data_IF_508031647486
#
_entry.id   IF_508031647486
#
_cell.length_a   1.000
_cell.length_b   1.000
_cell.length_c   1.000
_cell.angle_alpha   90.00
_cell.angle_beta   90.00
_cell.angle_gamma   90.00
#
_symmetry.space_group_name_H-M   'P 1'
#
loop_
_entity.id
_entity.type
_entity.pdbx_description
1 polymer ?
#
# COMPACT_ATOMS: atom_id res chain seq x y z
N UNK A 1 -30.06 -11.69 15.32
CA UNK A 1 -30.84 -11.82 16.65
C UNK A 1 -31.56 -10.22 16.67
N UNK A 2 -30.46 -9.15 15.92
CA UNK A 2 -30.80 -7.91 15.89
C UNK A 2 -32.16 -7.25 15.60
N UNK A 3 -32.90 -7.94 14.34
CA UNK A 3 -34.55 -7.53 14.62
C UNK A 3 -35.56 -7.92 15.29
N UNK A 4 -34.92 -8.85 16.48
CA UNK A 4 -35.83 -9.31 17.93
C UNK A 4 -35.72 -8.15 18.55
N UNK A 5 -34.56 -7.89 18.67
CA UNK A 5 -34.00 -6.79 20.01
C UNK A 5 -34.39 -5.14 19.69
N UNK A 6 -34.40 -5.11 18.06
CA UNK A 6 -34.78 -3.70 17.39
C UNK A 6 -35.60 -3.33 16.43
N UNK A 7 -36.28 -4.15 15.75
CA UNK A 7 -37.25 -4.08 14.68
C UNK A 7 -38.14 -3.19 15.02
N UNK A 8 -38.54 -2.26 14.63
CA UNK A 8 -39.81 -1.33 14.41
C UNK A 8 -39.18 -0.43 16.02
N UNK A 9 -38.18 -0.57 16.59
CA UNK A 9 -38.16 0.41 17.28
C UNK A 9 -37.06 1.61 17.47
N UNK A 10 -36.92 1.50 16.25
CA UNK A 10 -35.68 3.09 15.71
C UNK A 10 -36.40 4.22 14.76
N UNK A 11 -37.55 4.66 15.89
CA UNK A 11 -38.57 5.62 15.42
C UNK A 11 -38.18 6.71 16.70
N UNK A 12 -37.15 7.51 15.25
CA UNK A 12 -37.01 9.10 15.99
C UNK A 12 -37.52 10.18 14.91
N UNK A 13 -37.39 11.10 16.09
CA UNK A 13 -37.72 12.14 14.89
C UNK A 13 -37.02 12.50 13.35
N UNK A 14 -35.55 11.99 13.61
CA UNK A 14 -34.68 11.86 12.52
C UNK A 14 -34.68 10.45 12.26
N UNK A 15 -34.62 10.27 10.46
CA UNK A 15 -34.75 8.99 9.81
C UNK A 15 -32.89 8.95 9.86
N UNK A 16 -33.02 7.51 10.85
CA UNK A 16 -31.96 7.09 10.83
C UNK A 16 -32.16 5.44 9.76
N UNK A 17 -30.86 5.14 9.19
CA UNK A 17 -30.91 4.46 8.10
C UNK A 17 -30.33 2.90 8.11
N UNK A 18 -29.55 2.80 9.28
CA UNK A 18 -28.66 1.52 9.54
C UNK A 18 -29.85 1.22 10.76
N UNK A 19 -30.82 0.55 10.43
CA UNK A 19 -32.15 -0.03 11.17
C UNK A 19 -31.96 -1.47 11.32
N UNK A 20 -32.94 -2.24 12.06
CA UNK A 20 -32.68 -3.47 11.84
C UNK A 20 -34.92 -4.00 11.77
N UNK A 21 -35.42 -3.25 10.82
CA UNK A 21 -37.16 -3.45 10.74
C UNK A 21 -36.89 -4.43 9.98
N UNK A 22 -36.27 -4.26 8.78
CA UNK A 22 -36.38 -5.56 7.99
C UNK A 22 -34.79 -6.42 7.49
N UNK A 23 -35.14 -7.62 7.15
CA UNK A 23 -33.73 -8.45 6.81
C UNK A 23 -33.13 -8.18 6.09
N UNK A 24 -32.72 -7.67 4.79
CA UNK A 24 -31.82 -6.63 3.78
C UNK A 24 -31.02 -5.92 4.87
N UNK A 25 -32.71 -5.37 5.44
CA UNK A 25 -31.17 -3.78 6.30
C UNK A 25 -30.66 -4.24 7.56
N UNK A 26 -31.12 -5.34 7.93
CA UNK A 26 -30.37 -5.70 8.96
C UNK A 26 -29.39 -6.72 8.91
N UNK A 27 -29.15 -7.06 7.82
CA UNK A 27 -27.63 -7.47 7.42
C UNK A 27 -26.69 -7.06 6.49
N UNK A 28 -27.02 -5.43 6.00
CA UNK A 28 -26.35 -4.11 5.79
C UNK A 28 -25.73 -3.43 7.26
N UNK A 29 -26.67 -3.62 8.02
CA UNK A 29 -26.41 -2.77 9.36
C UNK A 29 -25.48 -3.99 10.21
N UNK A 30 -25.42 -5.04 10.02
CA UNK A 30 -24.71 -6.13 10.45
C UNK A 30 -23.12 -6.37 10.00
N UNK A 31 -23.47 -6.20 8.56
CA UNK A 31 -21.99 -6.08 8.33
C UNK A 31 -21.71 -5.05 8.68
N UNK A 32 -22.06 -3.61 8.45
CA UNK A 32 -21.64 -2.23 8.83
C UNK A 32 -21.07 -2.28 10.24
N UNK A 33 -21.43 -3.01 11.35
CA UNK A 33 -21.15 -2.87 12.76
C UNK A 33 -19.51 -4.12 12.43
N UNK A 34 -19.77 -5.29 11.71
CA UNK A 34 -18.39 -5.86 11.03
C UNK A 34 -17.26 -4.91 11.00
N UNK A 35 -17.21 -4.54 9.36
CA UNK A 35 -16.38 -3.21 9.11
C UNK A 35 -15.77 -2.36 10.37
N UNK A 36 -16.74 -2.21 11.54
CA UNK A 36 -16.09 -1.44 12.30
C UNK A 36 -16.36 0.27 12.07
N UNK A 37 -16.95 0.74 10.83
CA UNK A 37 -17.49 1.98 10.76
C UNK A 37 -18.97 2.18 11.09
N UNK A 38 -18.65 3.25 11.76
CA UNK A 38 -20.09 3.74 12.28
C UNK A 38 -20.59 3.13 13.41
N UNK A 39 -20.12 1.66 13.94
CA UNK A 39 -20.96 1.16 14.87
C UNK A 39 -20.93 1.75 15.94
N UNK A 40 -20.40 2.46 16.17
CA UNK A 40 -20.82 3.29 17.48
C UNK A 40 -22.14 3.97 17.72
N UNK A 41 -22.64 4.65 16.11
CA UNK A 41 -23.51 5.85 16.17
C UNK A 41 -24.60 4.30 15.83
N UNK A 42 -24.69 3.21 15.33
CA UNK A 42 -25.34 2.14 15.55
C UNK A 42 -26.06 1.72 16.86
N UNK A 43 -25.19 1.52 17.71
CA UNK A 43 -24.88 1.54 19.21
C UNK A 43 -25.87 2.42 20.07
N UNK A 44 -25.19 3.65 19.80
CA UNK A 44 -26.41 4.68 20.57
C UNK A 44 -27.70 5.03 20.17
N UNK A 45 -28.22 4.84 18.62
CA UNK A 45 -29.41 4.35 18.17
C UNK A 45 -30.16 3.10 18.81
N UNK A 46 -28.97 2.27 19.05
CA UNK A 46 -29.72 0.74 20.15
C UNK A 46 -30.38 1.14 21.75
N UNK A 47 -29.57 2.29 22.30
CA UNK A 47 -29.39 2.46 23.29
C UNK A 47 -30.53 3.57 23.48
N UNK A 48 -30.59 4.67 22.84
CA UNK A 48 -31.73 5.44 22.58
C UNK A 48 -33.24 4.90 22.46
N UNK A 49 -33.29 3.70 21.90
CA UNK A 49 -34.52 3.21 21.66
C UNK A 49 -34.68 1.96 22.28
N UNK A 50 -34.56 2.41 23.46
CA UNK A 50 -34.54 1.34 25.17
C UNK A 50 -34.78 2.38 25.96
N UNK A 51 -34.87 3.72 25.57
CA UNK A 51 -34.72 4.68 26.56
C UNK A 51 -33.56 5.87 27.61
N UNK A 52 -32.68 5.54 26.03
CA UNK A 52 -31.62 6.07 26.54
C UNK A 52 -30.18 5.46 27.42
N UNK A 53 -29.55 6.42 28.41
CA UNK A 53 -28.49 5.69 29.02
C UNK A 53 -29.39 5.28 30.25
N UNK A 54 -30.32 5.04 30.80
CA UNK A 54 -30.99 4.13 31.78
C UNK A 54 -30.36 2.66 31.68
N UNK A 55 -29.98 2.20 33.19
CA UNK A 55 -29.52 1.01 33.10
C UNK A 55 -30.25 -0.26 31.94
N UNK A 56 -32.01 0.31 31.67
CA UNK A 56 -32.12 -1.40 30.74
C UNK A 56 -31.76 -1.18 29.42
N UNK A 57 -31.41 0.13 28.94
CA UNK A 57 -31.15 0.62 27.55
C UNK A 57 -29.65 0.62 27.53
N UNK A 58 -28.39 0.66 28.57
CA UNK A 58 -26.91 0.63 28.73
C UNK A 58 -26.99 -0.93 28.76
N UNK A 59 -27.76 -2.19 29.07
CA UNK A 59 -27.93 -3.72 28.90
C UNK A 59 -27.51 -3.91 27.19
N UNK A 60 -28.08 -2.88 26.77
CA UNK A 60 -28.44 -3.56 25.11
C UNK A 60 -27.11 -3.09 24.30
N UNK A 61 -25.63 -2.73 24.58
CA UNK A 61 -24.62 -1.95 24.67
C UNK A 61 -23.79 -3.24 24.07
N UNK A 62 -23.90 -4.87 25.36
CA UNK A 62 -23.64 -5.77 25.54
C UNK A 62 -23.67 -6.32 24.31
N UNK A 63 -24.82 -6.74 23.37
CA UNK A 63 -25.03 -6.91 22.37
C UNK A 63 -24.11 -6.25 21.16
N UNK A 64 -23.56 -4.86 20.71
CA UNK A 64 -22.94 -4.59 19.83
C UNK A 64 -21.27 -4.93 20.31
N UNK A 65 -21.18 -5.00 21.00
CA UNK A 65 -19.70 -5.30 21.97
C UNK A 65 -19.65 -6.97 21.76
N UNK A 66 -20.37 -7.50 21.95
CA UNK A 66 -20.34 -9.25 21.29
C UNK A 66 -20.02 -9.16 19.72
N UNK A 67 -21.41 -8.90 19.16
CA UNK A 67 -20.99 -8.72 17.94
C UNK A 67 -19.54 -8.50 17.34
N UNK A 68 -19.52 -7.10 17.94
CA UNK A 68 -17.64 -6.89 16.83
C UNK A 68 -16.68 -7.12 17.65
N UNK A 69 -17.07 -8.58 18.97
CA UNK A 69 -15.92 -8.77 19.55
C UNK A 69 -15.30 -10.47 18.89
N UNK A 70 -16.73 -10.40 18.52
CA UNK A 70 -17.03 -12.06 18.08
C UNK A 70 -16.96 -11.83 16.83
N UNK A 71 -17.25 -11.34 16.03
CA UNK A 71 -16.95 -11.27 14.51
C UNK A 71 -16.20 -11.12 14.13
N UNK A 72 -15.23 -9.77 14.81
CA UNK A 72 -14.19 -9.49 13.97
C UNK A 72 -13.09 -10.67 14.29
N UNK A 73 -13.38 -11.60 15.36
CA UNK A 73 -12.28 -12.74 16.23
C UNK A 73 -12.56 -13.67 14.83
N UNK A 74 -13.39 -13.74 14.24
CA UNK A 74 -13.75 -14.71 13.28
C UNK A 74 -13.24 -14.36 12.13
N UNK A 75 -13.42 -13.09 11.72
CA UNK A 75 -12.85 -12.32 10.75
C UNK A 75 -11.72 -12.96 10.48
N UNK A 76 -10.95 -12.13 11.38
CA UNK A 76 -9.46 -12.33 11.99
C UNK A 76 -8.57 -13.48 11.91
N UNK A 77 -9.61 -14.66 12.58
CA UNK A 77 -8.94 -16.72 12.01
C UNK A 77 -9.38 -16.46 10.63
N UNK A 78 -10.47 -16.43 9.92
CA UNK A 78 -10.77 -16.54 8.08
C UNK A 78 -9.50 -15.81 7.78
N UNK A 79 -8.66 -14.69 7.87
CA UNK A 79 -7.98 -13.96 7.25
C UNK A 79 -6.46 -14.51 7.43
N UNK A 80 -6.53 -14.79 8.41
CA UNK A 80 -4.69 -15.41 8.97
C UNK A 80 -4.90 -17.05 8.26
N UNK A 81 -6.01 -17.57 8.56
CA UNK A 81 -5.32 -18.75 7.99
C UNK A 81 -5.24 -18.76 6.57
N UNK A 82 -6.19 -18.05 6.02
CA UNK A 82 -5.78 -17.72 3.91
C UNK A 82 -4.80 -17.27 4.03
N UNK A 83 -4.13 -16.32 4.91
CA UNK A 83 -3.04 -15.21 4.34
C UNK A 83 -1.61 -16.06 4.71
N UNK A 84 -1.30 -17.09 5.48
CA UNK A 84 -0.71 -17.93 6.41
C UNK A 84 -0.62 -18.94 5.15
N UNK A 85 -1.38 -19.86 4.28
CA UNK A 85 -1.39 -21.11 3.34
C UNK A 85 -1.03 -20.31 2.43
N UNK A 86 -1.47 -19.30 1.95
CA UNK A 86 -1.12 -18.44 0.75
C UNK A 86 0.25 -17.98 0.70
N UNK A 87 0.93 -17.83 1.94
CA UNK A 87 2.38 -16.95 2.12
C UNK A 87 3.46 -18.63 1.80
N UNK A 88 2.54 -19.43 2.38
CA UNK A 88 3.70 -21.13 2.67
C UNK A 88 3.75 -21.27 0.81
N UNK A 89 3.06 -21.51 0.35
CA UNK A 89 2.73 -21.62 -0.70
C UNK A 89 3.48 -20.64 -2.00
N UNK A 90 3.37 -19.58 -1.47
CA UNK A 90 4.27 -18.43 -2.06
C UNK A 90 5.53 -18.77 -2.23
N UNK A 91 6.47 -18.67 -0.49
CA UNK A 91 7.37 -19.09 -0.10
C UNK A 91 8.12 -20.67 -1.18
N UNK A 92 7.19 -21.47 -1.02
CA UNK A 92 7.57 -22.97 -1.93
C UNK A 92 7.66 -23.20 -3.29
N UNK A 93 6.71 -22.25 -3.96
CA UNK A 93 6.84 -22.00 -5.19
C UNK A 93 8.36 -21.00 -5.64
N UNK A 94 8.45 -20.04 -4.51
CA UNK A 94 9.95 -19.60 -5.24
C UNK A 94 10.86 -20.10 -4.54
N UNK A 95 11.13 -20.67 -3.66
CA UNK A 95 12.14 -21.46 -3.74
C UNK A 95 12.31 -22.71 -4.77
N UNK A 96 11.34 -23.24 -4.80
CA UNK A 96 11.68 -24.40 -6.31
C UNK A 96 11.67 -23.83 -7.89
N UNK A 97 11.21 -22.57 -8.05
CA UNK A 97 11.99 -21.81 -9.05
C UNK A 97 13.10 -21.10 -8.80
N UNK A 98 13.72 -21.00 -7.98
CA UNK A 98 14.95 -20.48 -7.13
C UNK A 98 15.90 -21.75 -7.91
N UNK A 99 15.82 -22.66 -6.98
CA UNK A 99 16.33 -23.87 -7.72
C UNK A 99 16.20 -24.39 -9.25
N UNK A 100 15.32 -24.23 -9.91
CA UNK A 100 15.14 -24.67 -11.42
C UNK A 100 16.12 -23.40 -11.95
N UNK A 101 16.35 -22.20 -11.83
CA UNK A 101 17.56 -21.33 -12.35
C UNK A 101 18.87 -21.90 -12.26
N UNK A 102 18.92 -22.14 -10.67
CA UNK A 102 20.23 -22.33 -10.58
C UNK A 102 20.65 -23.86 -10.92
N UNK A 103 19.65 -24.63 -11.16
CA UNK A 103 19.94 -25.74 -12.00
C UNK A 103 19.89 -25.68 -13.14
N UNK A 104 19.38 -24.64 -13.95
CA UNK A 104 19.99 -24.29 -15.56
C UNK A 104 21.06 -23.41 -15.47
N UNK A 105 21.32 -22.84 -14.28
CA UNK A 105 22.92 -21.84 -14.47
C UNK A 105 23.66 -22.90 -14.33
N UNK A 106 23.75 -24.34 -13.53
CA UNK A 106 24.93 -25.24 -13.48
C UNK A 106 24.99 -25.81 -14.81
N UNK A 107 23.83 -26.09 -15.17
CA UNK A 107 23.70 -26.52 -16.36
C UNK A 107 24.67 -25.83 -17.65
N UNK A 108 24.10 -24.67 -17.77
CA UNK A 108 24.65 -23.91 -18.77
C UNK A 108 26.42 -23.95 -18.55
N UNK A 109 26.82 -23.70 -17.50
CA UNK A 109 28.04 -23.08 -16.88
C UNK A 109 28.68 -24.97 -17.46
N UNK A 110 28.35 -26.06 -17.23
CA UNK A 110 28.81 -27.11 -17.50
C UNK A 110 28.99 -27.41 -19.44
N UNK A 111 28.39 -26.58 -20.04
CA UNK A 111 28.27 -26.33 -21.34
C UNK A 111 29.46 -25.73 -21.94
N UNK A 112 29.58 -24.48 -20.94
CA UNK A 112 30.82 -23.88 -21.75
C UNK A 112 32.19 -24.40 -20.46
N UNK A 113 32.73 -24.96 -19.75
CA UNK A 113 33.95 -25.69 -19.20
C UNK A 113 34.45 -27.02 -20.18
N UNK A 114 33.10 -27.15 -20.92
CA UNK A 114 33.85 -28.28 -22.07
C UNK A 114 34.68 -27.51 -23.14
N UNK A 115 35.99 -27.55 -23.22
CA UNK A 115 36.58 -27.43 -24.86
C UNK A 115 36.88 -28.42 -25.32
N UNK A 116 36.89 -28.70 -26.69
CA UNK A 116 37.20 -29.69 -27.70
C UNK A 116 37.44 -31.38 -26.75
N UNK A 117 36.63 -31.99 -27.16
CA UNK A 117 37.36 -33.60 -27.90
C UNK A 117 36.83 -33.28 -29.99
N UNK A 118 38.05 -32.24 -30.40
CA UNK A 118 38.02 -32.30 -31.94
C UNK A 118 39.43 -33.14 -31.98
N UNK A 119 39.37 -34.48 -32.49
CA UNK A 119 40.64 -35.24 -33.08
C UNK A 119 40.01 -35.91 -34.04
N UNK A 120 41.18 -35.78 -35.43
CA UNK A 120 40.80 -35.81 -36.66
C UNK A 120 40.30 -36.87 -37.26
N UNK A 121 39.48 -37.27 -38.24
CA UNK A 121 39.07 -38.08 -39.08
C UNK A 121 38.42 -37.49 -40.02
N UNK A 122 39.22 -37.09 -41.41
CA UNK A 122 37.96 -36.32 -42.68
C UNK A 122 37.68 -37.74 -43.05
N UNK A 123 36.62 -37.85 -44.21
CA UNK A 123 35.61 -36.89 -45.14
C UNK A 123 34.43 -36.98 -45.25
N UNK A 124 33.89 -36.49 -45.99
CA UNK A 124 32.20 -36.42 -46.43
C UNK A 124 32.04 -36.75 -48.16
N UNK A 125 30.65 -36.31 -48.53
CA UNK A 125 29.69 -36.13 -48.40
C UNK A 125 28.25 -37.33 -48.64
N UNK A 126 27.29 -37.13 -48.50
CA UNK A 126 26.25 -36.40 -49.64
C UNK A 126 24.75 -36.07 -48.79
N UNK A 127 24.11 -35.14 -49.16
CA UNK A 127 22.98 -34.34 -48.30
C UNK A 127 21.53 -35.29 -48.56
N UNK A 128 20.66 -35.58 -47.52
CA UNK A 128 19.20 -35.42 -47.99
C UNK A 128 18.47 -33.97 -47.10
N UNK A 129 18.13 -33.41 -47.81
CA UNK A 129 16.84 -32.27 -47.62
C UNK A 129 15.40 -32.55 -47.05
N UNK A 130 14.95 -32.22 -46.03
CA UNK A 130 13.54 -31.59 -46.23
C UNK A 130 13.43 -30.50 -44.82
N UNK A 131 12.86 -29.15 -44.98
CA UNK A 131 12.20 -28.28 -44.43
C UNK A 131 10.70 -28.22 -45.14
N UNK A 132 9.89 -28.54 -44.90
CA UNK A 132 8.61 -26.98 -44.88
C UNK A 132 7.67 -27.79 -43.93
N UNK A 133 6.42 -26.80 -44.33
CA UNK A 133 5.42 -26.06 -43.25
C UNK A 133 4.10 -26.46 -42.95
N UNK A 134 3.50 -26.95 -42.45
CA UNK A 134 2.00 -26.20 -41.86
C UNK A 134 0.93 -27.02 -42.50
N UNK A 135 0.02 -27.06 -41.31
CA UNK A 135 -2.18 -26.93 -41.87
C UNK A 135 -2.57 -28.66 -41.21
N UNK A 136 -3.53 -28.04 -40.82
CA UNK A 136 -4.61 -29.02 -40.55
C UNK A 136 -5.63 -28.41 -41.58
N UNK A 137 -6.55 -29.66 -42.01
CA UNK A 137 -7.74 -29.96 -42.10
C UNK A 137 -8.83 -31.01 -42.52
N UNK A 138 -9.48 -31.95 -41.51
CA UNK A 138 -10.91 -31.91 -41.45
C UNK A 138 -11.01 -33.14 -42.33
N UNK A 139 -11.98 -33.81 -42.20
CA UNK A 139 -13.30 -34.57 -42.84
C UNK A 139 -13.14 -34.97 -43.82
N UNK A 140 -14.38 -36.02 -43.95
CA UNK A 140 -15.17 -36.71 -43.31
C UNK A 140 -15.26 -38.58 -43.37
N UNK A 141 -16.02 -39.11 -43.05
CA UNK A 141 -16.93 -40.54 -43.05
C UNK A 141 -16.46 -41.89 -44.30
N UNK A 142 -16.79 -43.23 -44.12
CA UNK A 142 -17.72 -43.42 -42.80
C UNK A 142 -17.59 -45.15 -42.80
N UNK A 143 -17.67 -45.69 -42.22
CA UNK A 143 -18.57 -46.51 -40.85
C UNK A 143 -19.15 -47.78 -40.45
N UNK A 144 -19.96 -47.93 -39.86
CA UNK A 144 -20.53 -48.97 -38.87
C UNK A 144 -19.48 -49.79 -38.37
N UNK A 145 -19.56 -50.87 -37.21
CA UNK A 145 -20.55 -50.83 -36.00
C UNK A 145 -20.52 -52.21 -35.53
N UNK A 146 -20.77 -52.50 -34.29
CA UNK A 146 -21.65 -54.11 -33.68
C UNK A 146 -21.35 -53.70 -31.81
N UNK A 147 -22.63 -53.76 -31.16
CA UNK A 147 -22.58 -54.58 -29.71
C UNK A 147 -21.67 -54.38 -28.59
N UNK A 148 -21.58 -54.24 -27.35
CA UNK A 148 -22.65 -54.59 -26.44
C UNK A 148 -22.37 -56.14 -26.03
N UNK A 149 -22.52 -56.31 -24.64
CA UNK A 149 -22.66 -55.88 -23.71
C UNK A 149 -22.64 -56.28 -22.54
N UNK A 150 -23.10 -55.99 -21.31
CA UNK A 150 -22.73 -55.90 -19.61
C UNK A 150 -22.73 -57.22 -19.22
N UNK A 151 -22.62 -57.18 -17.77
CA UNK A 151 -23.18 -57.39 -16.49
C UNK A 151 -22.71 -58.39 -15.70
N UNK A 152 -22.23 -58.13 -13.90
CA UNK A 152 -22.54 -57.38 -13.28
C UNK A 152 -22.65 -58.09 -11.76
N UNK A 153 -22.93 -57.23 -10.71
CA UNK A 153 -23.09 -58.25 -9.15
C UNK A 153 -21.39 -58.47 -8.15
N UNK A 154 -21.39 -58.11 -7.40
CA UNK A 154 -21.97 -57.50 -6.21
C UNK A 154 -21.46 -57.04 -4.78
N UNK A 155 -21.75 -56.26 -3.86
CA UNK A 155 -21.42 -55.05 -2.79
C UNK A 155 -20.51 -55.96 -1.72
N UNK A 156 -19.89 -55.18 -0.99
CA UNK A 156 -20.15 -54.71 1.08
C UNK A 156 -20.00 -55.56 1.35
N UNK A 157 -18.65 -55.85 2.77
CA UNK A 157 -18.39 -55.36 3.88
C UNK A 157 -17.72 -56.65 4.94
N UNK A 158 -17.47 -56.04 6.28
CA UNK A 158 -16.70 -57.32 6.89
C UNK A 158 -15.04 -56.81 6.70
N UNK A 159 -14.06 -56.54 7.95
CA UNK A 159 -14.52 -56.16 9.78
C UNK A 159 -14.43 -57.32 10.10
N UNK A 160 -13.88 -57.10 11.44
CA UNK A 160 -12.29 -56.39 12.17
C UNK A 160 -11.07 -57.17 12.22
N UNK A 161 -10.15 -57.14 13.03
CA UNK A 161 -9.97 -56.71 14.72
C UNK A 161 -8.36 -55.79 15.08
N UNK A 162 -7.68 -56.52 15.86
CA UNK A 162 -6.59 -55.77 16.37
C UNK A 162 -5.47 -56.98 16.64
N UNK A 163 -4.18 -56.03 17.06
CA UNK A 163 -3.20 -56.54 18.03
C UNK A 163 -2.11 -56.09 17.94
N UNK A 164 -0.70 -56.34 18.77
CA UNK A 164 0.06 -55.39 18.87
C UNK A 164 1.46 -55.52 19.04
N UNK A 165 2.20 -54.64 19.21
CA UNK A 165 3.72 -54.82 19.00
C UNK A 165 4.59 -55.58 20.11
N UNK A 166 5.60 -56.72 19.98
CA UNK A 166 6.66 -55.69 20.76
C UNK A 166 7.94 -55.97 19.97
N UNK A 167 9.17 -55.61 20.44
CA UNK A 167 10.63 -55.58 19.30
C UNK A 167 10.91 -57.42 20.35
N UNK A 168 12.24 -57.38 19.51
CA UNK A 168 13.34 -58.08 19.91
C UNK A 168 14.21 -57.73 20.05
N UNK A 169 15.52 -57.43 20.56
CA UNK A 169 17.10 -56.73 20.60
C UNK A 169 17.96 -57.84 20.89
N UNK A 170 18.79 -57.99 19.71
CA UNK A 170 20.50 -58.15 20.32
C UNK A 170 21.57 -57.53 19.10
N UNK A 171 22.80 -57.23 19.71
CA UNK A 171 24.23 -57.87 18.94
C UNK A 171 23.95 -57.80 17.39
N UNK A 172 24.94 -56.36 16.87
CA UNK A 172 26.45 -57.10 16.68
C UNK A 172 27.19 -55.41 16.81
N UNK A 173 28.32 -55.63 16.90
CA UNK A 173 29.25 -54.38 16.69
C UNK A 173 30.36 -54.80 15.31
N UNK A 174 30.47 -54.02 14.17
CA UNK A 174 31.38 -53.70 13.38
C UNK A 174 31.35 -52.74 12.56
N UNK A 175 32.54 -52.00 12.56
CA UNK A 175 32.71 -50.39 11.94
C UNK A 175 32.99 -50.92 10.21
N UNK A 176 32.73 -50.12 9.32
CA UNK A 176 32.95 -49.55 7.89
C UNK A 176 32.51 -48.34 7.82
N UNK A 177 33.20 -47.57 6.94
CA UNK A 177 33.31 -46.25 6.74
C UNK A 177 32.09 -45.60 5.40
N UNK A 178 31.22 -44.93 5.37
CA UNK A 178 30.54 -44.90 4.08
C UNK A 178 30.75 -43.46 4.30
N UNK A 179 31.60 -42.75 2.85
CA UNK A 179 32.22 -41.55 2.76
C UNK A 179 31.00 -40.46 2.15
N UNK A 180 30.27 -40.00 2.80
CA UNK A 180 29.04 -39.20 1.82
C UNK A 180 29.66 -37.92 1.89
N UNK A 181 29.73 -37.04 0.90
CA UNK A 181 30.45 -35.97 0.51
C UNK A 181 29.49 -35.24 0.96
N UNK A 182 29.99 -34.28 1.89
CA UNK A 182 29.76 -33.61 2.74
C UNK A 182 29.52 -31.86 1.99
N UNK A 183 28.41 -31.28 1.52
CA UNK A 183 28.57 -30.02 1.21
C UNK A 183 29.17 -29.07 2.00
N UNK A 184 29.67 -28.35 1.26
CA UNK A 184 30.55 -27.22 1.87
C UNK A 184 29.43 -25.87 2.45
N UNK A 185 29.43 -26.24 4.09
CA UNK A 185 27.73 -26.03 4.23
C UNK A 185 28.16 -24.12 4.69
N UNK A 186 27.64 -23.13 3.65
CA UNK A 186 28.34 -21.89 3.41
C UNK A 186 28.01 -21.20 5.11
N UNK A 187 29.06 -20.45 5.45
CA UNK A 187 29.55 -19.71 6.69
C UNK A 187 27.81 -19.33 7.20
N UNK A 188 26.87 -19.93 7.92
CA UNK A 188 25.93 -19.34 8.39
C UNK A 188 25.60 -17.32 8.68
N UNK A 189 25.19 -17.35 8.24
CA UNK A 189 24.96 -15.35 8.37
C UNK A 189 24.68 -15.39 9.88
N UNK A 190 25.53 -14.17 10.04
CA UNK A 190 25.96 -13.93 11.68
C UNK A 190 24.89 -12.69 11.73
N UNK A 191 24.73 -12.24 13.24
CA UNK A 191 23.47 -11.06 13.20
C UNK A 191 24.41 -10.03 13.01
N UNK A 192 23.76 -9.02 12.54
CA UNK A 192 24.00 -7.97 12.01
C UNK A 192 24.93 -6.73 13.18
N UNK A 193 25.00 -7.18 14.27
CA UNK A 193 25.32 -6.75 15.71
C UNK A 193 27.02 -7.17 16.03
N UNK A 194 27.48 -7.93 15.35
CA UNK A 194 28.55 -8.20 15.75
C UNK A 194 29.56 -7.75 14.67
N UNK A 195 29.32 -7.35 13.86
CA UNK A 195 29.83 -6.57 12.61
C UNK A 195 30.58 -5.33 13.33
N UNK A 196 31.77 -5.03 13.86
CA UNK A 196 32.22 -4.24 14.07
C UNK A 196 32.89 -3.88 12.88
N UNK A 197 32.04 -3.49 11.79
CA UNK A 197 33.01 -2.39 10.67
C UNK A 197 32.98 -0.63 11.36
N UNK A 198 34.58 -1.22 11.58
CA UNK A 198 35.27 0.19 12.00
C UNK A 198 35.26 1.33 10.65
N UNK A 199 34.73 2.14 10.67
CA UNK A 199 34.53 3.06 9.83
C UNK A 199 36.28 3.71 9.38
N UNK A 200 36.08 2.66 8.19
CA UNK A 200 37.08 2.69 7.27
C UNK A 200 36.35 4.21 6.40
N UNK A 201 36.99 5.49 6.81
CA UNK A 201 36.45 6.61 5.61
C UNK A 201 36.37 6.50 4.33
N UNK A 202 35.33 6.91 3.48
CA UNK A 202 35.80 6.84 1.86
C UNK A 202 37.07 6.84 1.79
N UNK A 203 37.90 5.90 0.85
CA UNK A 203 38.97 6.71 0.56
C UNK A 203 39.21 7.72 -0.40
N UNK A 204 39.47 8.98 -0.64
CA UNK A 204 39.67 10.20 -1.34
C UNK A 204 39.84 9.57 -3.11
N UNK A 205 39.23 9.60 -4.04
CA UNK A 205 39.49 9.69 -4.92
C UNK A 205 40.45 10.35 -5.58
N UNK A 206 41.43 9.62 -6.36
CA UNK A 206 42.32 10.18 -6.89
C UNK A 206 42.63 11.21 -7.86
N UNK A 207 41.43 11.14 -8.59
CA UNK A 207 40.74 11.98 -9.71
C UNK A 207 40.82 13.49 -8.83
N UNK A 208 41.42 14.49 -10.09
CA UNK A 208 40.70 15.87 -9.48
C UNK A 208 39.50 16.60 -9.29
N UNK A 209 39.60 16.99 -8.24
CA UNK A 209 37.93 17.73 -7.92
C UNK A 209 37.95 19.41 -8.49
N UNK A 210 37.31 19.30 -9.10
CA UNK A 210 37.09 20.80 -9.96
C UNK A 210 37.87 20.70 -11.25
N UNK A 211 38.92 19.59 -11.25
CA UNK A 211 40.11 19.38 -12.37
C UNK A 211 41.35 20.29 -11.86
N UNK A 212 41.01 21.48 -11.06
CA UNK A 212 42.33 22.32 -10.49
C UNK A 212 42.77 21.50 -9.19
N UNK A 213 42.26 20.78 -8.27
CA UNK A 213 42.41 20.34 -6.85
C UNK A 213 42.76 18.72 -7.30
N UNK A 214 44.32 18.61 -7.30
CA UNK A 214 44.66 17.44 -7.41
C UNK A 214 44.49 17.09 -6.03
N UNK A 215 45.30 15.13 -5.77
CA UNK A 215 45.18 14.79 -4.85
C UNK A 215 46.06 15.04 -3.34
N UNK A 216 46.85 15.83 -3.62
CA UNK A 216 48.45 16.14 -3.27
C UNK A 216 48.06 17.56 -2.38
N UNK A 217 46.82 18.18 -2.84
CA UNK A 217 46.88 19.58 -2.38
C UNK A 217 46.41 19.62 -0.69
N UNK A 218 47.39 20.27 -0.02
CA UNK A 218 46.78 20.34 1.37
C UNK A 218 45.80 20.91 1.95
N UNK A 219 44.89 22.18 1.04
CA UNK A 219 43.62 22.48 1.50
C UNK A 219 42.59 21.17 1.08
N UNK A 220 42.84 20.42 0.08
CA UNK A 220 41.78 19.29 0.03
C UNK A 220 42.00 18.20 1.03
N UNK A 221 43.06 17.99 0.95
CA UNK A 221 43.33 17.01 2.52
C UNK A 221 43.05 17.56 3.75
N UNK A 222 42.84 18.75 3.92
CA UNK A 222 42.07 19.58 5.12
C UNK A 222 40.81 19.22 5.32
N UNK A 223 40.45 19.47 3.95
CA UNK A 223 38.54 19.39 3.59
C UNK A 223 37.90 17.86 4.30
N UNK A 224 38.72 17.17 4.12
CA UNK A 224 38.48 15.27 3.98
C UNK A 224 39.00 15.08 4.98
N UNK A 225 39.87 15.77 6.13
CA UNK A 225 40.15 15.20 7.33
C UNK A 225 38.64 16.09 8.12
N UNK A 226 37.82 17.44 7.95
CA UNK A 226 37.04 18.02 8.12
C UNK A 226 35.86 17.43 7.85
N UNK A 227 35.47 16.84 6.94
CA UNK A 227 34.11 16.40 6.81
C UNK A 227 34.19 14.45 6.84
N UNK A 228 35.24 14.17 7.52
CA UNK A 228 35.11 12.96 8.19
C UNK A 228 35.45 12.86 9.57
N UNK A 229 35.37 13.97 10.05
CA UNK A 229 35.37 14.18 11.87
C UNK A 229 33.86 13.88 12.80
N UNK A 230 34.35 13.04 13.56
CA UNK A 230 33.03 13.10 14.04
C UNK A 230 32.07 13.96 14.66
N UNK A 231 32.99 14.68 15.19
CA UNK A 231 32.40 16.29 15.49
C UNK A 231 31.87 17.19 14.69
N UNK A 232 32.38 17.24 13.45
CA UNK A 232 31.43 17.71 12.81
C UNK A 232 30.29 16.50 11.91
N UNK A 233 30.33 15.36 11.82
CA UNK A 233 29.64 14.95 11.54
C UNK A 233 28.04 15.01 12.49
N UNK A 234 28.14 15.35 13.52
CA UNK A 234 27.49 15.04 14.60
C UNK A 234 26.99 17.20 14.75
N UNK A 235 28.01 17.79 14.59
CA UNK A 235 27.52 19.40 14.39
C UNK A 235 26.08 19.54 13.27
N UNK A 236 26.76 18.74 12.33
CA UNK A 236 25.37 19.00 11.01
C UNK A 236 24.60 17.93 11.24
N UNK A 237 24.17 16.88 11.86
CA UNK A 237 23.16 16.14 12.67
C UNK A 237 22.27 17.32 13.61
N UNK A 238 22.71 18.40 14.18
CA UNK A 238 22.40 19.06 15.35
C UNK A 238 21.87 19.84 14.94
N UNK A 239 21.95 20.34 13.54
CA UNK A 239 21.82 21.54 12.95
C UNK A 239 20.67 21.09 11.94
N UNK A 240 20.41 19.99 10.98
CA UNK A 240 19.51 19.09 11.33
C UNK A 240 18.43 19.17 11.65
N UNK A 241 18.47 19.03 13.41
CA UNK A 241 17.26 18.63 13.78
C UNK A 241 16.94 20.11 14.18
N UNK A 242 17.92 21.62 14.47
CA UNK A 242 17.54 22.61 14.93
C UNK A 242 16.96 23.39 13.70
N UNK A 243 17.11 23.05 12.29
CA UNK A 243 16.14 23.25 11.31
C UNK A 243 14.75 22.86 11.25
N UNK A 244 14.77 21.66 11.87
CA UNK A 244 13.36 21.05 12.05
C UNK A 244 12.49 21.39 12.57
N UNK A 245 13.30 21.85 13.83
CA UNK A 245 12.47 22.22 14.87
C UNK A 245 11.58 23.93 14.45
N UNK A 246 12.76 25.03 13.91
CA UNK A 246 12.56 25.99 13.23
C UNK A 246 11.74 25.86 11.89
N UNK A 247 11.20 24.96 11.72
CA UNK A 247 9.94 24.92 10.48
C UNK A 247 9.07 24.60 11.21
N UNK A 248 9.12 23.65 12.57
CA UNK A 248 7.56 23.33 13.18
C UNK A 248 7.02 24.61 13.89
N UNK A 249 8.14 25.42 14.16
CA UNK A 249 8.02 26.45 14.76
C UNK A 249 6.77 27.94 14.39
N UNK A 250 7.18 27.15 12.95
CA UNK A 250 6.38 28.84 12.06
C UNK A 250 4.83 28.18 12.01
N UNK A 251 4.53 30.47 11.86
CA UNK A 251 3.22 30.37 12.03
C UNK A 251 2.82 30.52 10.81
N UNK A 252 1.73 29.57 10.02
CA UNK A 252 1.30 29.27 8.98
C UNK A 252 -0.13 30.47 8.49
N UNK A 253 -0.57 30.87 9.62
CA UNK A 253 -1.39 31.98 9.47
C UNK A 253 -0.78 33.04 9.64
N UNK A 254 0.29 33.65 10.46
CA UNK A 254 0.63 35.31 10.66
C UNK A 254 2.29 35.23 9.55
N UNK A 255 2.21 35.25 8.42
CA UNK A 255 3.54 35.53 7.90
C UNK A 255 4.28 36.43 8.52
N UNK A 256 3.97 38.00 8.89
CA UNK A 256 4.68 38.69 8.76
C UNK A 256 4.99 39.08 10.93
N UNK A 257 4.68 38.13 11.61
CA UNK A 257 5.19 37.99 13.13
C UNK A 257 6.52 38.11 13.38
N UNK A 258 6.73 38.35 14.17
CA UNK A 258 8.02 39.00 15.07
C UNK A 258 8.97 37.23 15.43
N UNK A 259 7.55 36.03 15.63
CA UNK A 259 8.13 34.84 15.02
C UNK A 259 8.78 34.40 13.81
N UNK A 260 7.85 34.41 12.57
CA UNK A 260 8.48 34.28 11.71
C UNK A 260 9.71 34.84 11.26
N UNK A 261 9.81 36.44 11.79
CA UNK A 261 11.20 37.22 10.93
C UNK A 261 11.99 36.67 11.89
N UNK A 262 12.28 36.38 13.25
CA UNK A 262 13.17 35.43 13.53
C UNK A 262 13.55 33.92 13.06
N UNK A 263 12.67 33.21 12.61
CA UNK A 263 12.48 31.83 12.04
C UNK A 263 13.47 32.32 10.65
N UNK A 264 12.93 33.26 9.52
CA UNK A 264 13.90 33.62 8.48
C UNK A 264 14.98 33.85 8.58
N UNK A 265 15.72 34.82 9.80
CA UNK A 265 17.21 34.70 9.74
C UNK A 265 17.39 33.35 10.18
N UNK A 266 16.86 32.73 10.86
CA UNK A 266 17.81 31.21 11.55
C UNK A 266 17.69 30.58 10.30
N UNK A 267 16.52 30.82 9.12
CA UNK A 267 16.78 29.73 7.74
C UNK A 267 17.82 29.78 6.83
N UNK A 268 18.06 31.37 7.41
CA UNK A 268 19.29 31.83 6.56
C UNK A 268 20.45 30.99 6.82
N UNK A 269 20.51 31.67 7.87
CA UNK A 269 21.75 30.76 8.75
C UNK A 269 21.94 28.95 8.74
N UNK A 270 20.81 28.36 8.47
CA UNK A 270 21.10 27.19 8.46
C UNK A 270 21.19 26.92 7.39
N UNK A 271 21.13 27.64 5.96
CA UNK A 271 21.30 27.50 4.56
C UNK A 271 22.64 27.75 4.26
N UNK A 272 23.30 28.92 4.86
CA UNK A 272 24.82 28.72 4.91
C UNK A 272 25.41 27.84 5.73
N UNK A 273 24.78 27.18 6.61
CA UNK A 273 26.14 26.17 6.89
C UNK A 273 25.53 25.04 6.31
N UNK A 274 24.49 24.84 5.77
CA UNK A 274 24.68 23.75 4.90
C UNK A 274 25.28 24.01 3.47
N UNK A 275 25.31 25.40 2.83
CA UNK A 275 25.73 25.06 2.04
C UNK A 275 27.64 25.24 2.33
N UNK A 276 27.98 25.63 3.07
CA UNK A 276 29.52 25.15 3.77
C UNK A 276 30.26 23.53 3.48
N UNK A 277 28.65 22.95 4.16
CA UNK A 277 28.84 21.35 3.89
C UNK A 277 28.79 20.80 2.98
N UNK A 278 28.03 21.29 1.76
CA UNK A 278 28.16 21.09 0.60
C UNK A 278 29.50 21.35 -0.04
N UNK A 279 29.97 22.60 0.10
CA UNK A 279 30.98 23.03 -0.52
C UNK A 279 32.44 22.13 -0.41
N UNK A 280 32.36 22.34 1.15
CA UNK A 280 33.42 21.07 1.91
C UNK A 280 33.63 19.20 1.28
N UNK A 281 31.95 19.00 1.25
CA UNK A 281 31.76 17.77 0.65
C UNK A 281 32.98 17.76 -0.75
N UNK A 282 32.40 18.84 -1.98
CA UNK A 282 32.56 18.67 -3.32
C UNK A 282 33.68 18.90 -3.78
N UNK A 283 34.43 19.48 -2.52
CA UNK A 283 36.01 19.94 -2.76
C UNK A 283 36.85 18.59 -2.58
N UNK A 284 36.11 18.08 -1.43
CA UNK A 284 36.92 16.50 -1.03
C UNK A 284 36.83 15.72 -2.19
N UNK A 285 35.67 15.75 -2.33
CA UNK A 285 35.11 14.23 -2.72
C UNK A 285 34.82 14.85 -4.51
N UNK A 286 34.91 15.76 -5.01
CA UNK A 286 34.74 16.12 -6.22
C UNK A 286 33.01 16.12 -7.01
N UNK A 287 32.93 17.02 -7.84
CA UNK A 287 31.25 17.32 -7.93
C UNK A 287 30.93 16.06 -8.97
N UNK A 288 31.33 15.63 -10.05
CA UNK A 288 30.70 15.08 -11.06
C UNK A 288 31.39 13.98 -12.03
N UNK A 289 32.71 14.14 -11.88
CA UNK A 289 33.12 13.07 -13.51
C UNK A 289 33.69 11.90 -13.02
N UNK A 290 34.02 11.38 -12.10
CA UNK A 290 34.79 10.25 -11.60
C UNK A 290 33.38 9.60 -11.14
N UNK A 291 33.90 7.68 -10.69
CA UNK A 291 33.88 6.77 -9.84
C UNK A 291 34.06 7.47 -8.58
N UNK A 292 32.77 7.89 -7.37
CA UNK A 292 33.07 8.12 -6.23
C UNK A 292 32.55 9.96 -5.81
N UNK A 293 32.61 10.53 -7.31
CA UNK A 293 32.00 11.96 -7.22
C UNK A 293 30.67 11.55 -6.57
N UNK A 294 30.77 13.15 -5.47
CA UNK A 294 29.79 13.49 -4.72
C UNK A 294 27.80 13.19 -5.38
N UNK A 295 28.25 13.70 -6.30
CA UNK A 295 26.74 13.88 -6.85
C UNK A 295 26.56 12.25 -7.56
N UNK A 296 26.75 11.42 -7.30
CA UNK A 296 26.36 10.15 -8.34
C UNK A 296 25.51 9.44 -7.05
N UNK A 297 26.09 9.58 -5.82
CA UNK A 297 25.16 9.10 -4.27
C UNK A 297 23.26 9.94 -4.39
N UNK A 298 22.40 8.95 -4.77
CA UNK A 298 21.06 9.64 -4.48
C UNK A 298 20.87 10.55 -3.25
N UNK A 299 21.14 10.14 -2.04
CA UNK A 299 21.08 10.87 -0.69
C UNK A 299 22.06 12.08 -1.15
N UNK A 300 22.58 11.94 -1.89
CA UNK A 300 23.61 13.66 -1.73
C UNK A 300 23.29 14.72 -2.82
N UNK A 301 22.47 14.04 -3.86
CA UNK A 301 21.45 14.69 -4.70
C UNK A 301 20.42 15.41 -4.21
N UNK A 302 19.86 14.44 -2.96
CA UNK A 302 18.83 15.19 -1.97
C UNK A 302 19.56 16.22 -1.52
N UNK A 303 20.24 16.21 -0.45
CA UNK A 303 21.54 16.77 0.42
C UNK A 303 21.62 18.43 -1.07
N UNK A 304 21.95 18.00 -1.96
CA UNK A 304 22.23 19.54 -3.09
C UNK A 304 20.81 20.14 -3.22
N UNK A 305 19.83 19.68 -3.97
CA UNK A 305 18.55 19.68 -4.11
C UNK A 305 18.23 20.42 -3.42
N UNK A 306 17.85 20.31 -1.47
CA UNK A 306 17.23 21.03 -0.86
C UNK A 306 18.27 22.27 -0.50
N UNK A 307 19.26 22.72 -0.40
CA UNK A 307 19.96 23.51 -0.39
C UNK A 307 20.06 24.34 -1.10
N UNK A 308 20.25 24.02 -3.08
CA UNK A 308 19.33 24.99 -4.17
C UNK A 308 18.28 25.17 -3.90
N UNK A 309 17.56 24.71 -3.50
CA UNK A 309 15.72 25.00 -3.54
C UNK A 309 16.26 26.18 -2.42
N UNK A 310 16.65 26.10 -1.18
CA UNK A 310 16.86 27.10 0.17
C UNK A 310 17.19 28.23 -0.41
N UNK A 311 18.47 28.40 -1.52
CA UNK A 311 19.22 29.58 -1.85
C UNK A 311 18.37 30.11 -2.83
N UNK A 312 17.81 29.56 -3.59
CA UNK A 312 16.87 30.39 -4.93
C UNK A 312 15.57 30.74 -4.19
N UNK A 313 14.88 30.18 -3.12
CA UNK A 313 13.91 30.89 -2.29
C UNK A 313 14.48 32.04 -1.97
N UNK A 314 15.84 32.41 -1.33
CA UNK A 314 16.05 33.75 -0.77
C UNK A 314 16.12 34.64 -2.04
N UNK A 315 16.93 33.89 -3.25
CA UNK A 315 17.21 35.13 -3.63
C UNK A 315 16.10 35.76 -4.63
N UNK A 316 15.09 35.11 -4.91
CA UNK A 316 13.80 35.26 -5.48
C UNK A 316 12.90 36.11 -5.02
N UNK A 317 13.13 37.79 -5.27
CA UNK A 317 12.75 38.51 -4.16
C UNK A 317 11.27 39.46 -4.77
N UNK A 318 10.76 39.51 -6.59
CA UNK A 318 9.83 40.55 -6.95
C UNK A 318 8.58 39.68 -7.98
N UNK A 319 8.57 38.53 -8.48
CA UNK A 319 7.97 38.63 -9.66
C UNK A 319 7.07 36.93 -9.73
N UNK A 320 7.32 36.07 -8.86
CA UNK A 320 7.46 34.91 -9.25
C UNK A 320 6.38 34.29 -7.69
N UNK A 321 5.22 34.56 -6.95
CA UNK A 321 4.63 34.63 -5.85
C UNK A 321 4.52 33.35 -5.65
N UNK A 322 3.71 32.48 -6.79
CA UNK A 322 3.19 31.04 -6.48
C UNK A 322 4.47 29.97 -6.69
N UNK A 323 5.13 30.45 -7.55
CA UNK A 323 6.54 29.16 -7.93
C UNK A 323 7.52 29.49 -6.32
N UNK A 324 7.39 30.80 -5.85
CA UNK A 324 7.74 31.23 -4.34
C UNK A 324 7.25 30.04 -3.05
N UNK A 325 6.22 29.89 -3.13
CA UNK A 325 5.39 29.07 -2.29
C UNK A 325 5.43 27.94 -2.07
N UNK A 326 5.51 26.63 -3.84
CA UNK A 326 6.41 25.57 -3.86
C UNK A 326 7.43 25.71 -3.28
N UNK A 327 8.30 26.76 -3.77
CA UNK A 327 10.00 26.26 -3.31
C UNK A 327 9.78 26.33 -1.57
N UNK A 328 8.92 27.19 -1.04
CA UNK A 328 9.46 27.13 0.53
C UNK A 328 8.64 26.03 1.17
N UNK A 329 7.51 24.94 0.46
CA UNK A 329 7.19 24.04 0.75
C UNK A 329 8.01 22.73 0.80
N UNK A 330 8.98 22.44 -0.24
CA UNK A 330 10.21 22.13 -0.36
C UNK A 330 10.95 22.17 0.55
N UNK A 331 10.88 22.95 1.85
CA UNK A 331 11.96 22.68 2.85
C UNK A 331 11.44 21.67 3.49
N UNK A 332 10.81 21.30 3.52
CA UNK A 332 10.26 20.27 4.31
C UNK A 332 10.75 18.76 4.00
N UNK A 333 11.70 19.20 3.20
CA UNK A 333 13.10 17.79 2.54
C UNK A 333 14.15 17.96 3.45
N UNK A 334 14.37 18.76 4.54
CA UNK A 334 15.51 19.38 5.51
C UNK A 334 15.78 17.86 6.09
N UNK A 335 14.62 17.54 6.93
CA UNK A 335 14.35 16.20 7.73
C UNK A 335 15.63 15.17 7.08
N UNK A 336 15.04 14.65 5.75
CA UNK A 336 15.45 13.61 5.32
C UNK A 336 16.84 13.49 4.90
N UNK A 337 17.48 14.75 5.45
CA UNK A 337 19.43 14.40 5.34
C UNK A 337 19.42 14.14 6.44
N UNK A 338 18.96 13.59 7.39
CA UNK A 338 19.16 12.86 8.48
C UNK A 338 19.30 11.55 8.02
N UNK A 339 18.40 10.77 7.14
CA UNK A 339 19.03 9.63 6.25
C UNK A 339 20.00 9.89 5.52
N UNK A 340 20.70 10.39 5.14
CA UNK A 340 21.72 10.83 4.76
C UNK A 340 23.16 10.11 5.78
N UNK A 341 22.94 10.57 6.95
CA UNK A 341 23.78 10.34 8.12
C UNK A 341 23.44 9.67 8.97
N UNK A 342 22.18 9.12 9.56
CA UNK A 342 22.02 8.06 10.28
C UNK A 342 22.21 6.57 9.49
N UNK A 343 22.63 5.49 9.79
CA UNK A 343 23.19 4.28 8.96
C UNK A 343 21.93 3.21 9.23
N UNK A 344 21.47 3.19 9.99
CA UNK A 344 19.90 2.27 10.64
C UNK A 344 18.86 2.60 9.93
N UNK A 345 19.02 4.31 9.59
CA UNK A 345 17.92 4.57 8.73
C UNK A 345 17.95 4.53 7.48
N UNK A 346 19.25 4.34 7.13
CA UNK A 346 19.38 4.11 5.43
C UNK A 346 19.07 2.54 5.24
N UNK A 347 19.70 1.68 6.32
CA UNK A 347 19.41 0.29 6.13
C UNK A 347 17.45 0.07 6.04
N UNK A 348 16.91 0.57 7.15
CA UNK A 348 15.23 0.88 6.98
C UNK A 348 14.59 1.02 5.75
N UNK A 349 15.36 2.62 4.94
CA UNK A 349 14.59 3.04 3.89
C UNK A 349 15.45 1.46 2.72
N UNK A 350 16.16 1.53 2.73
CA UNK A 350 16.51 0.38 1.54
C UNK A 350 15.75 -0.82 1.86
N UNK A 351 15.12 -1.25 3.15
CA UNK A 351 14.63 -2.20 2.91
C UNK A 351 13.12 -2.61 2.49
N UNK A 352 12.72 -1.24 2.77
CA UNK A 352 11.30 -0.24 2.31
C UNK A 352 11.54 -0.53 0.56
N UNK A 353 12.05 -0.19 0.02
CA UNK A 353 12.90 0.17 -1.52
C UNK A 353 12.33 -1.43 -2.07
N UNK A 354 13.45 -2.57 -1.31
CA UNK A 354 13.07 -3.92 -1.72
C UNK A 354 12.01 -4.15 -1.66
N UNK A 355 10.82 -4.53 -0.89
CA UNK A 355 9.55 -4.86 -0.25
C UNK A 355 8.84 -3.93 -1.47
N UNK A 356 8.67 -2.70 -1.99
CA UNK A 356 7.97 -2.12 -2.79
C UNK A 356 7.76 -2.80 -4.45
N UNK A 357 9.17 -3.58 -4.66
CA UNK A 357 9.25 -4.16 -5.97
C UNK A 357 8.86 -5.51 -5.53
N UNK A 358 8.80 -6.13 -4.79
CA UNK A 358 7.77 -7.50 -4.75
C UNK A 358 6.47 -7.47 -4.43
N UNK A 359 5.75 -6.32 -3.62
CA UNK A 359 4.60 -6.31 -3.30
C UNK A 359 3.91 -5.65 -4.83
N UNK A 360 4.36 -5.26 -5.90
CA UNK A 360 3.99 -4.28 -6.98
C UNK A 360 3.47 -4.86 -7.38
N UNK A 361 3.63 -6.30 -8.07
CA UNK A 361 2.77 -7.24 -8.66
C UNK A 361 1.25 -7.25 -7.94
N UNK A 362 0.68 -7.49 -6.71
CA UNK A 362 -0.18 -7.63 -6.09
C UNK A 362 -0.58 -6.08 -6.38
N UNK A 363 -0.07 -4.90 -6.21
CA UNK A 363 -0.70 -3.32 -6.28
C UNK A 363 -1.27 -3.40 -8.18
N UNK A 364 -0.55 -3.72 -8.76
CA UNK A 364 -1.27 -3.64 -10.33
C UNK A 364 -2.54 -4.76 -10.29
N UNK A 365 -2.94 -5.95 -9.53
CA UNK A 365 -3.98 -6.65 -9.34
C UNK A 365 -5.22 -6.14 -9.08
N UNK A 366 -4.95 -5.56 -7.80
CA UNK A 366 -6.35 -4.79 -7.38
C UNK A 366 -6.65 -3.52 -7.69
N UNK A 367 -5.21 -2.33 -8.46
CA UNK A 367 -5.49 -1.22 -8.86
C UNK A 367 -6.43 -1.66 -10.20
N UNK A 368 -6.08 -2.78 -11.10
CA UNK A 368 -6.94 -3.45 -12.19
C UNK A 368 -8.36 -3.47 -11.78
N UNK A 369 -8.79 -4.36 -10.40
CA UNK A 369 -9.91 -4.65 -9.97
C UNK A 369 -10.44 -3.41 -9.30
N UNK A 370 -9.79 -2.66 -8.90
CA UNK A 370 -10.61 -0.84 -8.68
C UNK A 370 -10.70 -0.76 -9.28
N UNK A 371 -10.58 -0.68 -11.07
CA UNK A 371 -10.37 -0.04 -12.37
C UNK A 371 -12.10 -0.74 -12.50
N UNK A 372 -12.10 -1.98 -12.66
CA UNK A 372 -13.23 -2.62 -13.45
C UNK A 372 -14.42 -2.55 -12.57
N UNK A 373 -14.24 -2.29 -11.43
CA UNK A 373 -15.35 -1.89 -10.35
C UNK A 373 -16.01 -0.63 -10.40
N UNK A 374 -15.15 0.45 -10.60
CA UNK A 374 -14.79 1.79 -10.92
C UNK A 374 -15.48 1.95 -12.53
N UNK A 375 -15.53 1.36 -13.06
CA UNK A 375 -16.03 1.32 -14.72
C UNK A 375 -18.03 1.08 -14.64
N UNK A 376 -17.84 -0.35 -13.44
CA UNK A 376 -18.95 -0.64 -13.66
C UNK A 376 -19.89 0.15 -12.38
N UNK A 377 -19.33 1.09 -11.76
CA UNK A 377 -20.10 2.25 -10.59
C UNK A 377 -20.56 3.31 -12.12
N UNK A 378 -19.68 3.42 -12.64
CA UNK A 378 -19.81 4.69 -13.89
C UNK A 378 -20.86 4.08 -14.44
N UNK A 379 -21.41 2.75 -15.16
CA UNK A 379 -22.22 2.38 -15.64
C UNK A 379 -23.42 2.27 -14.92
N UNK A 380 -23.35 2.20 -13.42
CA UNK A 380 -24.29 2.14 -12.78
C UNK A 380 -25.13 3.35 -12.34
N UNK A 381 -24.44 4.66 -11.67
CA UNK A 381 -24.85 5.43 -10.40
C UNK A 381 -24.39 7.00 -11.36
N UNK A 382 -23.73 6.92 -12.71
CA UNK A 382 -23.03 8.10 -13.15
C UNK A 382 -24.69 9.19 -13.62
N UNK A 383 -24.67 10.15 -12.98
CA UNK A 383 -25.42 11.50 -13.09
C UNK A 383 -26.84 11.35 -12.39
N UNK A 384 -26.70 10.12 -10.97
CA UNK A 384 -27.27 9.71 -10.83
C UNK A 384 -27.42 10.09 -8.83
N UNK A 385 -26.26 11.31 -8.61
CA UNK A 385 -25.94 11.40 -7.19
C UNK A 385 -25.99 12.92 -6.70
N UNK A 386 -26.55 13.28 -7.56
CA UNK A 386 -27.46 14.96 -7.41
C UNK A 386 -28.08 14.78 -6.47
N UNK A 387 -28.62 16.03 -5.97
CA UNK A 387 -29.58 16.46 -4.75
C UNK A 387 -29.81 17.78 -4.52
N UNK A 388 -31.07 18.18 -3.96
CA UNK A 388 -31.59 19.46 -3.62
C UNK A 388 -30.75 19.63 -2.26
N UNK A 389 -30.44 20.66 -1.83
CA UNK A 389 -30.31 21.05 -0.43
C UNK A 389 -31.72 20.50 0.24
N UNK A 390 -33.23 21.16 -0.66
CA UNK A 390 -34.71 20.94 -0.34
C UNK A 390 -34.72 19.63 -0.86
N UNK A 391 -34.79 18.49 0.04
CA UNK A 391 -35.45 17.33 -0.15
C UNK A 391 -36.91 17.26 -0.53
N UNK A 392 -37.87 18.16 -0.87
CA UNK A 392 -38.83 18.41 -1.31
C UNK A 392 -38.32 18.65 -2.81
N UNK A 393 -37.62 19.00 -3.72
CA UNK A 393 -37.01 19.24 -4.80
C UNK A 393 -36.29 18.06 -5.49
N UNK A 394 -37.04 17.74 -6.49
CA UNK A 394 -36.25 16.02 -7.30
C UNK A 394 -35.36 17.01 -8.44
N UNK A 395 -35.50 18.33 -8.79
CA UNK A 395 -34.84 18.45 -10.62
C UNK A 395 -34.32 19.75 -10.12
N UNK A 396 -33.47 20.25 -10.72
CA UNK A 396 -32.25 21.23 -10.98
C UNK A 396 -33.13 22.53 -11.78
N UNK A 397 -33.95 22.35 -12.04
CA UNK A 397 -35.15 23.40 -12.19
C UNK A 397 -36.23 23.65 -11.37
N UNK A 398 -36.25 22.78 -10.53
CA UNK A 398 -37.49 23.12 -9.40
C UNK A 398 -36.36 23.46 -7.83
N UNK A 399 -35.29 23.02 -8.01
CA UNK A 399 -34.02 23.40 -6.99
C UNK A 399 -33.76 24.67 -7.23
N UNK A 400 -34.47 25.82 -6.73
CA UNK A 400 -34.00 27.46 -7.16
C UNK A 400 -35.20 28.06 -5.83
N UNK A 401 -34.57 29.19 -5.41
CA UNK A 401 -34.80 30.19 -4.79
C UNK A 401 -34.54 29.89 -3.15
N UNK A 402 -35.72 29.72 -2.32
CA UNK A 402 -35.56 29.67 -0.61
C UNK A 402 -36.33 28.41 -0.33
N UNK A 403 -35.68 27.58 0.63
CA UNK A 403 -36.65 26.99 1.41
C UNK A 403 -36.49 27.42 3.41
N UNK A 404 -37.50 26.97 4.03
CA UNK A 404 -37.52 26.81 5.50
C UNK A 404 -36.60 25.75 5.92
N UNK A 405 -35.65 25.71 6.96
CA UNK A 405 -35.16 25.07 7.35
C UNK A 405 -35.57 25.41 9.01
N UNK A 406 -35.84 24.31 10.15
CA UNK A 406 -36.41 24.04 11.38
C UNK A 406 -34.89 23.67 12.23
N UNK A 407 -34.37 24.32 12.77
CA UNK A 407 -33.31 24.31 13.40
C UNK A 407 -33.67 23.24 14.67
N UNK A 408 -33.27 22.26 14.74
CA UNK A 408 -33.54 21.12 15.54
C UNK A 408 -34.60 20.59 15.79
N UNK A 409 -35.03 20.99 14.85
CA UNK A 409 -36.58 20.43 14.42
C UNK A 409 -37.35 21.17 15.14
N UNK A 410 -37.45 22.09 15.45
CA UNK A 410 -38.16 22.87 16.07
C UNK A 410 -39.19 24.12 14.90
N UNK A 411 -40.20 23.56 14.79
CA UNK A 411 -40.94 25.07 14.02
C UNK A 411 -41.20 25.72 14.55
N UNK A 412 -40.95 25.76 15.60
CA UNK A 412 -40.99 27.28 16.18
C UNK A 412 -40.03 28.45 15.89
N UNK A 413 -38.92 27.38 15.57
CA UNK A 413 -37.55 28.78 14.87
C UNK A 413 -37.47 28.00 13.17
N UNK A 414 -38.05 29.17 12.08
CA UNK A 414 -37.83 28.99 10.82
C UNK A 414 -36.64 29.60 10.58
N UNK A 415 -35.28 29.14 9.78
CA UNK A 415 -34.51 29.81 9.21
C UNK A 415 -34.51 29.55 7.88
N UNK A 416 -34.30 30.56 6.94
CA UNK A 416 -34.33 30.83 6.13
C UNK A 416 -32.94 30.17 4.30
N UNK A 417 -32.45 29.18 4.32
CA UNK A 417 -31.99 28.03 3.37
C UNK A 417 -32.17 28.89 2.28
N UNK A 418 -31.23 28.79 1.21
CA UNK A 418 -30.92 28.84 -0.24
C UNK A 418 -31.17 27.31 -0.59
N UNK A 419 -32.23 26.85 -2.22
CA UNK A 419 -32.17 25.63 -2.48
C UNK A 419 -30.56 25.75 -3.54
N UNK A 420 -29.97 24.62 -3.50
CA UNK A 420 -28.58 24.56 -4.39
C UNK A 420 -29.14 22.86 -4.96
N UNK A 421 -28.42 22.61 -5.96
CA UNK A 421 -28.72 21.87 -6.85
C UNK A 421 -27.05 21.11 -6.75
N UNK A 422 -26.72 20.43 -6.24
CA UNK A 422 -25.57 20.06 -5.89
C UNK A 422 -24.85 18.10 -5.64
N UNK A 423 -23.35 17.66 -5.93
CA UNK A 423 -23.28 16.47 -6.41
C UNK A 423 -22.75 15.88 -4.95
N UNK A 424 -22.83 14.69 -4.84
CA UNK A 424 -21.85 13.74 -3.82
C UNK A 424 -20.26 13.98 -4.29
N UNK A 425 -19.48 14.37 -2.89
CA UNK A 425 -18.28 14.66 -2.91
C UNK A 425 -18.02 13.81 -3.54
N UNK A 426 -17.77 12.43 -3.00
CA UNK A 426 -17.74 11.11 -3.99
C UNK A 426 -19.20 10.48 -4.51
N UNK A 427 -18.74 10.76 -6.24
CA UNK A 427 -19.85 10.03 -7.25
C UNK A 427 -18.79 9.13 -8.39
N UNK A 428 -19.56 8.88 -9.62
CA UNK A 428 -19.16 7.59 -10.58
C UNK A 428 -19.43 8.72 -11.65
N UNK A 429 -19.39 9.88 -11.84
CA UNK A 429 -19.74 10.58 -13.02
C UNK A 429 -18.68 10.65 -14.22
N UNK A 430 -17.53 9.90 -13.85
CA UNK A 430 -16.44 9.34 -14.16
C UNK A 430 -15.52 8.18 -13.87
N UNK A 431 -14.70 7.55 -14.15
CA UNK A 431 -13.90 6.23 -13.90
C UNK A 431 -12.98 6.96 -12.77
N UNK A 432 -12.06 7.97 -13.12
CA UNK A 432 -11.18 8.56 -11.88
C UNK A 432 -12.10 8.74 -10.58
N UNK A 433 -13.24 9.70 -10.59
CA UNK A 433 -13.64 10.12 -9.83
C UNK A 433 -14.50 8.48 -8.71
N UNK A 434 -14.77 7.47 -9.57
CA UNK A 434 -15.13 6.23 -9.01
C UNK A 434 -14.47 5.58 -8.52
N UNK A 435 -12.91 5.36 -8.88
CA UNK A 435 -11.96 5.04 -7.92
C UNK A 435 -11.63 5.78 -6.91
N UNK A 436 -11.70 6.88 -6.78
CA UNK A 436 -11.36 7.28 -5.39
C UNK A 436 -12.45 7.39 -4.37
N UNK A 437 -13.74 7.22 -4.92
CA UNK A 437 -14.84 6.76 -4.24
C UNK A 437 -14.66 5.00 -3.72
N UNK A 438 -14.53 4.40 -4.87
CA UNK A 438 -13.99 3.18 -3.97
C UNK A 438 -12.70 2.78 -3.65
N UNK A 439 -11.71 3.94 -3.45
CA UNK A 439 -10.60 3.58 -2.25
C UNK A 439 -11.21 3.98 -1.05
N UNK A 440 -11.93 4.88 -1.07
CA UNK A 440 -12.56 5.35 0.26
C UNK A 440 -13.26 4.44 0.95
N UNK A 441 -14.41 3.67 0.11
CA UNK A 441 -14.57 2.36 0.48
C UNK A 441 -13.88 0.77 1.13
N UNK A 442 -12.89 1.23 0.31
CA UNK A 442 -11.39 -0.11 0.86
C UNK A 442 -10.78 0.41 1.90
N UNK A 443 -10.71 1.15 2.28
CA UNK A 443 -10.32 2.16 3.89
C UNK A 443 -11.66 2.01 4.54
N UNK A 444 -12.59 1.32 4.39
CA UNK A 444 -14.01 1.23 5.52
C UNK A 444 -14.48 2.60 6.29
N UNK A 445 -14.24 3.38 5.36
CA UNK A 445 -14.11 5.47 5.65
C UNK A 445 -15.62 5.92 4.98
N UNK A 446 -16.12 6.39 5.24
CA UNK A 446 -17.83 6.99 5.14
C UNK A 446 -18.07 6.21 4.11
N UNK A 447 -18.03 4.73 3.71
CA UNK A 447 -18.78 3.68 2.98
C UNK A 447 -20.04 3.74 2.99
N UNK A 448 -20.94 3.90 4.88
CA UNK A 448 -22.33 3.40 4.73
C UNK A 448 -23.15 4.46 3.92
N UNK A 449 -22.37 5.82 3.72
CA UNK A 449 -22.82 7.05 3.76
C UNK A 449 -23.15 7.02 1.90
N UNK A 450 -21.93 6.81 1.06
CA UNK A 450 -22.31 6.20 -0.24
C UNK A 450 -22.84 5.12 -0.67
N UNK A 451 -22.46 4.09 -0.01
CA UNK A 451 -24.02 2.91 0.58
C UNK A 451 -25.52 3.47 -0.14
N UNK A 452 -25.76 4.24 1.11
CA UNK A 452 -27.22 4.71 1.09
C UNK A 452 -27.62 5.79 0.03
N UNK A 453 -26.45 6.31 -0.44
CA UNK A 453 -26.77 7.23 -1.64
C UNK A 453 -27.32 6.50 -3.16
N UNK A 454 -26.11 5.19 -2.83
CA UNK A 454 -26.30 4.74 -3.93
C UNK A 454 -27.37 3.80 -4.25
N UNK A 455 -28.07 3.09 -3.06
CA UNK A 455 -29.30 2.62 -3.10
C UNK A 455 -31.06 3.28 -3.43
N UNK A 456 -30.38 4.97 -2.89
CA UNK A 456 -31.53 6.22 -3.03
C UNK A 456 -31.10 6.20 -4.28
N UNK A 457 -30.44 6.02 -5.14
CA UNK A 457 -30.26 6.62 -6.49
C UNK A 457 -31.31 5.90 -7.76
N UNK A 458 -31.80 6.42 -8.81
CA UNK A 458 -32.71 6.67 -9.43
C UNK A 458 -32.17 6.86 -10.80
N UNK A 459 -32.78 7.65 -11.28
CA UNK A 459 -32.83 8.31 -13.08
C UNK A 459 -31.37 9.61 -12.76
N UNK A 460 -31.03 9.46 -13.79
CA UNK A 460 -30.10 10.73 -14.57
C UNK A 460 -30.59 11.87 -14.10
N UNK A 461 -29.99 13.27 -13.46
CA UNK A 461 -30.37 14.20 -13.52
C UNK A 461 -31.45 14.46 -12.38
N UNK A 462 -32.07 13.36 -11.64
CA UNK A 462 -32.82 13.68 -10.53
C UNK A 462 -32.43 12.80 -9.14
N UNK A 463 -33.29 13.78 -8.05
CA UNK A 463 -32.37 13.84 -6.97
C UNK A 463 -32.96 12.09 -6.05
N UNK A 464 -32.84 11.89 -5.11
CA UNK A 464 -32.88 10.68 -4.51
C UNK A 464 -34.15 10.23 -3.93
N UNK A 465 -34.40 8.90 -4.14
CA UNK A 465 -35.81 8.10 -3.48
C UNK A 465 -35.27 7.44 -2.73
N UNK A 466 -36.06 7.45 -1.35
CA UNK A 466 -35.85 6.83 -0.34
C UNK A 466 -35.58 5.11 -0.55
N UNK A 467 -35.15 4.51 -0.59
CA UNK A 467 -34.90 3.59 -0.70
C UNK A 467 -35.38 2.71 -1.99
N UNK A 468 -34.80 3.50 -3.02
CA UNK A 468 -35.40 2.71 -4.16
C UNK A 468 -34.69 1.81 -4.78
N UNK A 469 -33.27 1.19 -4.28
CA UNK A 469 -32.71 0.54 -4.93
C UNK A 469 -31.83 -0.46 -4.17
N UNK A 470 -32.31 -1.02 -2.90
CA UNK A 470 -31.68 -1.38 -1.79
C UNK A 470 -30.81 -2.78 -2.51
N UNK A 471 -31.26 -3.26 -3.62
CA UNK A 471 -30.14 -4.41 -4.47
C UNK A 471 -28.56 -4.20 -4.65
N UNK A 472 -28.54 -2.57 -5.16
CA UNK A 472 -27.65 -1.68 -5.32
C UNK A 472 -26.17 -1.77 -4.16
N UNK A 473 -27.13 -2.53 -2.90
CA UNK A 473 -25.67 -2.96 -1.94
C UNK A 473 -24.75 -3.90 -1.91
N UNK A 474 -25.42 -4.99 -2.70
CA UNK A 474 -24.73 -6.10 -3.27
C UNK A 474 -23.27 -6.20 -3.75
N UNK A 475 -23.55 -4.45 -4.76
CA UNK A 475 -22.05 -3.93 -5.41
C UNK A 475 -20.91 -3.75 -4.40
N UNK A 476 -21.15 -3.44 -2.69
CA UNK A 476 -20.73 -2.79 -2.04
C UNK A 476 -20.30 -3.69 -1.27
N UNK A 477 -21.14 -5.09 -1.08
CA UNK A 477 -20.51 -5.84 -0.12
C UNK A 477 -19.78 -7.09 -1.33
N UNK A 478 -19.80 -6.96 -2.43
CA UNK A 478 -18.61 -8.00 -3.15
C UNK A 478 -17.26 -7.14 -3.49
N UNK A 479 -17.87 -5.77 -3.93
CA UNK A 479 -16.07 -4.74 -3.27
C UNK A 479 -15.75 -4.72 -2.35
#
# INVERSE_FOLDING_TARGET
>A
LGMQLFGGKFNFDETRRSTFDNFPQSLLTVFQILTGEDWNSVMYDGIMAYGGPSFPGMLVCIYFIILFICGNYILLNVFLAIAVDNLADAESLTSAQKEEEEAKERKKLARLTSPEKRTENEKPPIEEKKSEKIELKSITSDGEANTATKINIDDCCGDESEEKNPYPANDYIGDDEDDEPEMPVGPRPRPLSDIQLKEKAVPMPEARAFFVFSHTNKFRVLCHKIVNHNIFTNLILFFILLSSISLAAEDPVKNDSFRNQILGYADHVFTGLFTIEIILKMTAYGAFLHKGSFCRNYFNILDLVVVSVSLISSGIQSSAINVVKILRVLRVLRPLRAINRAKGLKHVVQCVFVAIRTIGNIVIVTTLLQFMFACIGVQLFKGKFFYCTDSSKQTQAECRGSYITYKDGNVGKPEKALRNWENSDFNFDDVLQGMMALFAVSTFEGWPGLLYRAIDSHTEDVGPIYNYRVVISIFFIIY
#
